data_IF_322676447630
#
_entry.id   IF_322676447630
#
_cell.length_a   1.000
_cell.length_b   1.000
_cell.length_c   1.000
_cell.angle_alpha   90.00
_cell.angle_beta   90.00
_cell.angle_gamma   90.00
#
_symmetry.space_group_name_H-M   'P 1'
#
loop_
_entity.id
_entity.type
_entity.pdbx_description
1 polymer ?
#
# COMPACT_ATOMS: atom_id res chain seq x y z
N UNK A 1 -3.70 3.45 75.39
CA UNK A 1 -2.78 2.38 75.62
C UNK A 1 -2.71 2.28 76.93
N UNK A 2 -2.55 1.12 77.50
CA UNK A 2 -2.35 0.72 78.93
C UNK A 2 -1.36 0.70 79.26
N UNK A 3 -0.44 1.38 80.51
CA UNK A 3 0.64 1.12 80.32
C UNK A 3 1.32 1.19 82.01
N UNK A 4 1.34 0.54 83.06
CA UNK A 4 1.41 0.95 84.36
C UNK A 4 0.40 1.54 85.12
N UNK A 5 -0.84 0.85 85.22
CA UNK A 5 -1.57 0.85 85.67
C UNK A 5 -2.24 2.77 85.48
N UNK A 6 -1.92 3.25 84.07
CA UNK A 6 -2.65 4.65 83.82
C UNK A 6 -3.43 4.90 82.66
N UNK A 7 -4.33 5.25 82.45
CA UNK A 7 -5.13 5.53 81.23
C UNK A 7 -4.36 6.52 80.65
N UNK A 8 -4.38 6.27 78.84
CA UNK A 8 -3.74 7.29 78.81
C UNK A 8 -4.82 7.99 77.34
N UNK A 9 -5.02 8.95 76.76
CA UNK A 9 -5.28 9.44 75.22
C UNK A 9 -3.98 9.66 74.41
N UNK A 10 -4.33 9.68 73.30
CA UNK A 10 -2.93 9.58 72.35
C UNK A 10 -3.58 9.96 71.37
N UNK A 11 -2.97 11.01 70.50
CA UNK A 11 -3.07 11.59 68.65
C UNK A 11 -1.72 11.36 68.16
N UNK A 12 -1.52 10.76 67.07
CA UNK A 12 -0.63 11.12 66.26
C UNK A 12 -0.35 11.52 64.81
N UNK A 13 0.24 12.64 64.95
CA UNK A 13 0.07 13.37 63.29
C UNK A 13 1.49 13.73 62.31
N UNK A 14 1.58 12.93 61.36
CA UNK A 14 2.77 13.69 60.16
C UNK A 14 2.67 14.78 60.19
N UNK A 15 3.99 15.59 59.99
CA UNK A 15 3.67 17.04 59.32
C UNK A 15 4.89 16.80 57.83
N UNK A 16 4.06 16.87 56.37
CA UNK A 16 4.29 16.60 55.49
C UNK A 16 4.90 18.32 54.74
N UNK A 17 5.40 18.20 54.08
CA UNK A 17 5.87 19.32 53.56
C UNK A 17 5.09 19.28 51.63
N UNK A 18 4.98 20.77 51.41
CA UNK A 18 4.34 20.83 50.47
C UNK A 18 5.18 20.76 49.06
N UNK A 19 6.17 20.45 48.73
CA UNK A 19 6.88 19.98 47.53
C UNK A 19 6.87 18.91 47.57
N UNK A 20 7.29 17.58 45.96
CA UNK A 20 6.54 16.23 45.88
C UNK A 20 7.66 15.71 46.55
N UNK A 21 8.96 15.87 47.50
CA UNK A 21 9.98 14.84 47.87
C UNK A 21 9.39 13.90 49.39
N UNK A 22 8.30 14.46 49.85
CA UNK A 22 7.90 13.06 51.12
C UNK A 22 8.15 13.05 52.09
N UNK A 23 9.21 13.51 52.21
CA UNK A 23 9.84 13.45 53.92
C UNK A 23 9.31 14.33 54.64
N UNK A 24 9.12 13.29 55.78
CA UNK A 24 8.38 14.05 56.66
C UNK A 24 9.28 14.79 57.92
N UNK A 25 9.44 15.96 58.47
CA UNK A 25 10.24 16.24 59.16
C UNK A 25 9.86 16.34 60.57
N UNK A 26 9.07 16.12 61.16
CA UNK A 26 8.53 15.33 62.64
C UNK A 26 6.99 15.14 62.75
N UNK A 27 6.41 14.24 63.48
CA UNK A 27 5.30 14.17 64.14
C UNK A 27 4.91 14.88 65.39
N UNK A 28 3.92 15.44 65.71
CA UNK A 28 3.59 15.79 66.60
C UNK A 28 2.55 14.18 67.20
N UNK A 29 2.98 14.10 68.48
CA UNK A 29 2.15 13.31 69.36
C UNK A 29 1.98 13.99 70.41
N UNK A 30 0.52 13.94 70.75
CA UNK A 30 0.02 14.42 71.82
C UNK A 30 -0.97 13.75 72.63
N UNK A 31 -0.66 13.39 74.10
CA UNK A 31 -1.44 12.71 74.55
C UNK A 31 -1.03 13.06 76.37
N UNK A 32 -2.08 12.63 77.14
CA UNK A 32 -2.11 13.64 78.73
C UNK A 32 -2.74 11.71 79.42
N UNK A 33 -1.75 11.71 80.16
CA UNK A 33 -1.59 10.34 81.76
C UNK A 33 -3.41 11.14 82.54
N UNK A 34 -4.19 10.00 82.52
CA UNK A 34 -5.53 10.94 83.26
C UNK A 34 -4.97 10.57 84.86
N UNK A 35 -5.14 11.45 86.19
CA UNK A 35 -5.13 11.34 87.21
C UNK A 35 -6.67 11.98 87.66
N UNK A 36 -7.10 10.40 88.80
CA UNK A 36 -8.67 10.44 88.87
C UNK A 36 -9.04 12.13 89.64
N UNK A 37 -8.04 12.55 90.26
CA UNK A 37 -7.98 13.65 91.03
C UNK A 37 -7.96 14.66 90.27
N UNK A 38 -7.60 15.19 89.06
CA UNK A 38 -7.27 16.11 88.29
C UNK A 38 -8.82 16.36 87.46
N UNK A 39 -10.18 15.69 88.17
CA UNK A 39 -11.32 15.80 87.46
C UNK A 39 -12.05 16.68 88.39
N UNK A 40 -11.17 17.13 89.56
CA UNK A 40 -11.95 18.38 90.58
C UNK A 40 -11.60 19.66 90.76
N UNK A 41 -12.76 20.91 90.20
CA UNK A 41 -12.33 21.99 89.93
C UNK A 41 -12.05 23.00 91.36
N UNK A 42 -10.87 23.58 91.38
CA UNK A 42 -11.21 24.52 92.40
C UNK A 42 -9.42 25.75 92.18
N UNK A 43 -9.42 26.32 90.96
CA UNK A 43 -8.34 27.13 90.88
C UNK A 43 -8.55 28.49 89.98
N UNK A 44 -9.77 29.02 90.22
CA UNK A 44 -9.53 30.23 89.77
C UNK A 44 -10.35 31.21 90.84
N UNK A 45 -9.86 31.49 91.73
CA UNK A 45 -10.23 32.71 93.10
C UNK A 45 -10.20 33.84 92.58
N UNK A 46 -9.92 34.73 91.75
CA UNK A 46 -10.65 36.03 91.49
C UNK A 46 -10.26 36.09 89.76
N UNK A 47 -11.01 36.47 88.92
CA UNK A 47 -10.81 36.87 87.58
C UNK A 47 -11.80 38.43 87.05
N UNK A 48 -11.49 39.15 86.97
CA UNK A 48 -12.26 40.38 86.25
C UNK A 48 -12.68 40.43 84.74
N UNK A 49 -13.87 41.44 84.49
CA UNK A 49 -14.54 42.03 83.18
C UNK A 49 -14.14 42.97 82.62
N UNK A 50 -14.04 42.98 81.39
CA UNK A 50 -13.72 44.12 81.04
C UNK A 50 -14.40 43.93 79.04
N UNK A 51 -15.62 44.87 78.89
CA UNK A 51 -16.54 44.98 77.79
C UNK A 51 -15.50 44.36 76.39
N UNK A 52 -16.11 43.74 75.50
CA UNK A 52 -16.02 44.28 73.96
C UNK A 52 -17.20 43.67 73.19
N UNK A 53 -18.04 45.07 72.20
CA UNK A 53 -19.22 44.55 71.60
C UNK A 53 -18.81 43.85 70.03
N UNK A 54 -20.12 43.14 69.58
CA UNK A 54 -20.30 42.48 68.56
C UNK A 54 -19.48 41.55 67.47
N UNK A 55 -19.93 40.43 67.80
CA UNK A 55 -19.49 39.27 67.04
C UNK A 55 -20.60 38.77 66.37
N UNK A 56 -20.94 38.56 65.02
CA UNK A 56 -21.79 37.53 64.29
C UNK A 56 -21.18 36.65 64.06
N UNK A 57 -21.58 35.45 64.31
CA UNK A 57 -20.91 33.72 64.28
C UNK A 57 -21.93 33.11 63.13
N UNK A 58 -20.42 32.69 62.40
CA UNK A 58 -20.87 32.12 60.88
C UNK A 58 -21.06 30.53 60.86
N UNK A 59 -20.81 29.18 62.25
CA UNK A 59 -21.50 28.35 62.58
C UNK A 59 -21.47 27.76 63.85
N UNK A 60 -22.10 27.18 64.04
CA UNK A 60 -22.69 26.92 65.68
C UNK A 60 -22.45 25.60 65.74
N UNK A 61 -21.97 24.58 66.82
CA UNK A 61 -21.77 23.61 67.16
C UNK A 61 -22.02 23.47 68.72
N UNK A 62 -22.78 22.64 68.78
CA UNK A 62 -23.41 22.09 70.56
C UNK A 62 -23.07 20.53 70.94
N UNK A 63 -22.22 20.85 71.83
CA UNK A 63 -22.06 19.21 72.46
C UNK A 63 -22.78 19.28 73.93
N UNK A 64 -22.58 18.06 74.62
CA UNK A 64 -23.37 17.99 76.14
C UNK A 64 -22.65 17.85 77.23
N UNK A 65 -21.07 18.31 77.03
CA UNK A 65 -20.56 18.80 78.17
C UNK A 65 -20.10 20.37 78.09
N UNK A 66 -20.04 21.03 76.92
CA UNK A 66 -19.92 22.35 76.71
C UNK A 66 -21.34 22.74 75.41
N UNK A 67 -22.67 23.50 76.07
CA UNK A 67 -23.48 23.77 75.25
C UNK A 67 -23.47 24.77 74.03
N UNK A 68 -22.59 25.52 73.39
CA UNK A 68 -22.29 26.19 72.43
C UNK A 68 -20.82 26.47 72.05
N UNK A 69 -20.05 25.64 70.47
CA UNK A 69 -18.95 26.84 70.07
C UNK A 69 -19.33 27.32 69.54
N UNK A 70 -19.31 28.43 69.40
CA UNK A 70 -19.40 29.49 67.91
C UNK A 70 -18.36 30.17 67.19
N UNK A 71 -18.35 29.48 66.11
CA UNK A 71 -17.23 30.22 65.27
C UNK A 71 -17.73 31.41 64.86
N UNK A 72 -16.67 32.33 64.84
CA UNK A 72 -16.94 33.55 63.95
C UNK A 72 -16.05 33.95 63.14
N UNK A 73 -15.85 34.69 61.70
CA UNK A 73 -15.32 34.78 60.57
C UNK A 73 -15.18 36.59 61.02
N UNK A 74 -14.58 36.95 60.93
CA UNK A 74 -14.56 39.07 60.68
C UNK A 74 -13.69 38.86 59.92
N UNK A 75 -13.31 39.83 58.82
CA UNK A 75 -12.58 40.63 57.99
C UNK A 75 -12.49 42.01 58.62
N UNK A 76 -11.21 42.54 58.67
CA UNK A 76 -11.05 44.03 58.53
C UNK A 76 -10.42 44.32 56.74
N UNK A 77 -9.90 45.45 56.66
CA UNK A 77 -8.98 45.61 55.25
C UNK A 77 -7.59 45.03 55.17
N UNK A 78 -7.07 44.85 56.28
CA UNK A 78 -6.02 44.22 56.18
C UNK A 78 -5.79 42.52 56.94
N UNK A 79 -6.61 41.98 57.46
CA UNK A 79 -6.81 41.27 58.72
C UNK A 79 -7.81 39.67 58.34
N UNK A 80 -7.79 39.01 58.19
CA UNK A 80 -8.54 37.93 58.16
C UNK A 80 -8.61 37.05 59.96
N UNK A 81 -9.91 37.28 60.39
CA UNK A 81 -9.63 37.27 61.74
C UNK A 81 -10.79 35.89 62.31
N UNK A 82 -9.68 34.80 62.75
CA UNK A 82 -11.01 34.17 62.92
C UNK A 82 -11.31 33.59 64.64
N UNK A 83 -12.60 33.34 64.60
CA UNK A 83 -12.37 33.43 66.47
C UNK A 83 -12.97 31.83 66.71
N UNK A 84 -13.12 31.41 67.80
CA UNK A 84 -13.59 29.98 68.03
C UNK A 84 -14.09 30.25 69.53
N UNK A 85 -15.40 30.82 69.70
CA UNK A 85 -15.51 31.17 71.30
C UNK A 85 -16.31 30.19 71.53
N UNK A 86 -16.08 29.84 72.90
CA UNK A 86 -16.87 28.92 73.78
C UNK A 86 -17.90 29.43 74.86
N UNK A 87 -18.48 28.49 74.66
CA UNK A 87 -19.50 29.48 76.14
C UNK A 87 -20.21 28.22 76.84
N UNK A 88 -20.44 28.32 78.19
CA UNK A 88 -21.30 27.48 78.82
C UNK A 88 -22.74 27.70 79.35
N UNK A 89 -23.20 26.48 79.60
CA UNK A 89 -24.88 26.39 79.72
C UNK A 89 -25.88 27.69 79.98
N UNK A 90 -25.43 28.46 80.69
CA UNK A 90 -25.99 29.65 80.69
C UNK A 90 -25.53 30.47 80.12
N UNK A 91 -24.99 30.59 79.00
CA UNK A 91 -24.52 31.35 78.20
C UNK A 91 -23.19 32.65 78.37
N UNK A 92 -22.49 32.13 79.83
CA UNK A 92 -21.69 32.88 79.80
C UNK A 92 -20.24 32.74 78.95
N UNK A 93 -19.36 33.48 78.83
CA UNK A 93 -18.06 33.79 77.68
C UNK A 93 -17.08 32.62 78.66
N UNK A 94 -16.49 31.59 78.34
CA UNK A 94 -15.56 31.34 79.00
C UNK A 94 -14.55 31.49 78.08
N UNK A 95 -14.05 31.26 77.07
CA UNK A 95 -12.75 31.14 76.20
C UNK A 95 -13.30 31.66 75.10
N UNK A 96 -12.25 32.10 73.86
CA UNK A 96 -11.57 32.86 73.03
C UNK A 96 -10.37 32.62 72.45
N UNK A 97 -10.24 31.91 71.16
CA UNK A 97 -9.13 31.51 70.41
C UNK A 97 -9.27 32.40 69.05
N UNK A 98 -7.74 33.66 69.06
CA UNK A 98 -8.15 33.84 67.93
C UNK A 98 -6.68 34.09 67.12
N UNK A 99 -7.18 33.58 65.75
CA UNK A 99 -6.06 33.81 65.05
C UNK A 99 -6.10 34.75 63.63
N UNK A 100 -4.87 35.39 63.63
CA UNK A 100 -5.14 36.69 62.55
C UNK A 100 -4.14 35.99 61.48
N UNK A 101 -4.86 35.99 60.15
CA UNK A 101 -4.20 35.61 58.90
C UNK A 101 -4.40 37.13 58.37
N UNK A 102 -2.99 37.37 57.65
CA UNK A 102 -3.06 38.56 57.08
C UNK A 102 -3.56 38.36 55.17
N UNK A 103 -4.60 39.13 55.31
CA UNK A 103 -5.88 39.20 54.10
C UNK A 103 -4.87 39.38 52.68
N UNK A 104 -3.72 40.31 53.04
CA UNK A 104 -2.74 40.40 51.74
C UNK A 104 -2.03 38.50 51.14
N UNK A 105 -2.08 37.75 52.32
CA UNK A 105 -1.53 36.36 51.71
C UNK A 105 -2.19 35.54 50.59
N UNK A 106 -3.83 35.91 51.62
CA UNK A 106 -4.85 35.29 50.61
C UNK A 106 -4.70 36.10 49.48
N UNK A 107 -4.91 37.16 49.22
CA UNK A 107 -5.62 37.66 47.88
C UNK A 107 -4.11 37.50 47.06
N UNK A 108 -3.16 37.46 47.46
CA UNK A 108 -2.15 37.61 46.49
C UNK A 108 -1.75 35.89 46.49
N UNK A 109 -2.54 35.02 47.14
CA UNK A 109 -2.14 33.91 46.37
C UNK A 109 -3.28 33.64 45.41
N UNK A 110 -4.51 34.06 45.48
CA UNK A 110 -5.41 33.99 44.07
C UNK A 110 -5.19 35.18 43.12
N UNK A 111 -4.57 35.95 43.38
CA UNK A 111 -3.60 36.60 41.83
C UNK A 111 -2.43 35.93 41.28
N UNK A 112 -1.84 34.93 41.85
CA UNK A 112 -0.61 34.20 41.74
C UNK A 112 -1.60 32.94 40.86
N UNK A 113 -2.68 32.47 41.55
CA UNK A 113 -3.35 31.49 40.82
C UNK A 113 -3.76 31.86 39.27
N UNK A 114 -4.38 32.94 39.61
CA UNK A 114 -5.19 33.55 38.15
C UNK A 114 -3.93 34.12 37.08
N UNK A 115 -2.51 34.28 37.58
CA UNK A 115 -1.75 34.66 36.66
C UNK A 115 -1.28 33.47 35.80
N UNK A 116 -1.09 32.51 37.20
CA UNK A 116 -0.96 31.19 36.12
C UNK A 116 -1.22 30.59 35.33
N UNK A 117 -2.78 30.60 35.48
CA UNK A 117 -3.58 30.03 34.50
C UNK A 117 -4.38 31.00 33.75
N UNK A 118 -3.48 31.89 33.54
CA UNK A 118 -3.66 33.12 32.16
C UNK A 118 -2.24 32.57 31.73
N UNK A 119 -0.90 32.60 31.96
CA UNK A 119 0.27 31.84 31.54
C UNK A 119 -0.13 30.80 30.50
N UNK A 120 -0.53 29.55 31.80
CA UNK A 120 -1.28 28.21 30.80
C UNK A 120 -2.07 28.44 29.74
N UNK A 121 -2.99 28.91 30.27
CA UNK A 121 -3.86 29.52 28.98
C UNK A 121 -3.27 30.13 27.55
N UNK A 122 -2.52 31.46 27.19
CA UNK A 122 -1.52 31.65 26.63
C UNK A 122 -0.81 30.75 25.66
N UNK A 123 -0.20 29.95 26.36
CA UNK A 123 1.13 28.99 26.07
C UNK A 123 -0.26 27.78 25.41
N UNK A 124 -1.35 27.37 26.32
CA UNK A 124 -2.35 26.58 25.47
C UNK A 124 -2.65 26.82 23.68
N UNK A 125 -2.65 28.47 23.47
CA UNK A 125 -3.38 28.71 22.12
C UNK A 125 -2.15 28.99 21.46
N UNK A 126 -0.48 29.45 22.05
CA UNK A 126 0.40 28.81 21.01
C UNK A 126 0.35 27.76 20.49
N UNK A 127 0.17 26.55 21.44
CA UNK A 127 0.36 25.28 21.29
C UNK A 127 -0.53 25.21 20.13
N UNK A 128 -1.87 25.64 19.58
CA UNK A 128 -2.92 25.02 18.80
C UNK A 128 -2.71 25.95 17.71
N UNK A 129 -2.11 26.63 18.05
CA UNK A 129 -1.61 27.79 16.48
C UNK A 129 -0.44 27.02 15.63
N UNK A 130 0.85 26.53 16.86
CA UNK A 130 2.21 25.49 16.35
C UNK A 130 1.21 24.49 15.75
N UNK A 131 0.48 23.46 15.90
CA UNK A 131 -0.04 22.38 15.72
C UNK A 131 -1.09 22.95 14.18
N UNK A 132 -1.69 23.84 14.34
CA UNK A 132 -2.71 23.95 13.45
C UNK A 132 -1.88 24.67 12.08
N UNK A 133 -0.91 25.36 12.24
CA UNK A 133 -0.11 25.65 11.69
C UNK A 133 0.92 24.46 10.62
N UNK A 134 1.23 23.71 11.32
CA UNK A 134 2.17 22.52 11.00
C UNK A 134 1.25 21.87 10.13
N UNK A 135 -0.22 21.50 10.75
CA UNK A 135 -1.23 20.20 9.83
C UNK A 135 -1.69 21.05 8.36
N UNK A 136 -1.36 22.46 8.21
CA UNK A 136 -1.71 22.91 7.19
C UNK A 136 -0.38 23.12 6.12
N UNK A 137 0.63 23.13 6.71
CA UNK A 137 2.25 23.03 6.15
C UNK A 137 2.36 20.75 5.50
N UNK A 138 1.80 20.36 6.32
CA UNK A 138 1.62 18.83 5.79
C UNK A 138 0.85 18.21 4.79
N UNK A 139 -0.67 19.05 5.19
CA UNK A 139 -1.63 18.93 4.04
C UNK A 139 -1.10 19.57 2.60
N UNK A 140 -0.50 21.00 2.27
CA UNK A 140 0.19 21.40 1.20
C UNK A 140 1.49 20.59 1.16
N UNK A 141 2.22 19.79 1.60
CA UNK A 141 2.86 18.87 1.00
C UNK A 141 2.31 17.74 0.62
N UNK A 142 1.37 17.05 0.90
CA UNK A 142 1.22 15.90 1.00
C UNK A 142 0.24 16.12 -0.28
N UNK A 143 -0.25 17.52 -0.82
CA UNK A 143 -0.86 18.14 -2.33
C UNK A 143 0.16 18.21 -3.09
N UNK A 144 1.50 18.58 -2.91
CA UNK A 144 2.51 18.91 -3.90
C UNK A 144 2.89 17.10 -4.00
N UNK A 145 3.14 16.21 -3.39
CA UNK A 145 4.06 14.71 -3.76
C UNK A 145 2.84 14.22 -4.57
N UNK A 146 0.92 14.08 -4.09
CA UNK A 146 0.43 13.82 -5.01
C UNK A 146 0.39 14.58 -6.39
N UNK A 147 1.02 15.41 -6.45
CA UNK A 147 0.38 15.52 -7.84
C UNK A 147 1.98 15.27 -8.20
N UNK A 148 2.76 15.37 -8.00
CA UNK A 148 4.51 14.83 -8.24
C UNK A 148 4.29 13.00 -8.58
N UNK A 149 3.68 12.48 -7.97
CA UNK A 149 3.48 10.88 -8.11
C UNK A 149 2.82 10.80 -9.28
N UNK A 150 1.11 11.64 -9.33
CA UNK A 150 0.38 11.43 -10.61
C UNK A 150 1.15 11.90 -11.89
N UNK A 151 2.06 12.90 -11.32
CA UNK A 151 3.05 13.51 -12.60
C UNK A 151 3.95 12.48 -13.09
N UNK A 152 4.69 11.45 -12.42
CA UNK A 152 5.35 10.51 -12.84
C UNK A 152 4.87 9.39 -13.33
N UNK A 153 3.86 8.41 -12.53
CA UNK A 153 2.79 7.78 -12.87
C UNK A 153 2.38 7.93 -14.32
N UNK A 154 2.12 9.28 -14.90
CA UNK A 154 1.41 9.29 -16.01
C UNK A 154 2.20 9.40 -17.04
N UNK A 155 3.99 9.69 -17.02
CA UNK A 155 4.82 9.86 -17.33
C UNK A 155 5.37 8.43 -17.73
N UNK A 156 5.50 7.54 -16.52
CA UNK A 156 5.67 5.91 -16.90
C UNK A 156 4.55 5.26 -17.79
N UNK A 157 3.80 5.58 -17.78
CA UNK A 157 2.66 5.09 -18.54
C UNK A 157 2.14 5.67 -19.93
N UNK A 158 3.05 6.56 -20.10
CA UNK A 158 3.94 7.04 -21.39
C UNK A 158 4.49 6.87 -22.23
N UNK A 159 5.45 6.56 -21.26
CA UNK A 159 6.71 5.48 -21.69
C UNK A 159 6.45 3.77 -21.99
N UNK A 160 5.71 3.98 -21.45
CA UNK A 160 5.24 1.91 -21.55
C UNK A 160 4.68 2.16 -22.60
N UNK A 161 3.43 2.55 -23.29
CA UNK A 161 3.46 2.93 -24.13
C UNK A 161 4.06 2.90 -25.71
N UNK A 162 4.89 3.76 -25.16
CA UNK A 162 5.57 3.86 -26.78
C UNK A 162 6.55 2.87 -27.14
N UNK A 163 7.20 2.24 -25.32
CA UNK A 163 7.59 0.79 -25.80
C UNK A 163 7.04 -0.41 -25.91
N UNK A 164 5.31 -0.33 -25.74
CA UNK A 164 4.68 -1.13 -26.69
C UNK A 164 4.39 -1.03 -28.08
N UNK A 165 4.48 0.26 -28.91
CA UNK A 165 4.26 1.21 -30.01
C UNK A 165 5.52 0.53 -30.69
N UNK A 166 6.82 0.38 -29.94
CA UNK A 166 8.08 0.23 -30.68
C UNK A 166 8.11 -1.00 -30.86
N UNK A 167 7.74 -1.77 -30.03
CA UNK A 167 7.31 -3.65 -29.85
C UNK A 167 7.10 -3.96 -30.97
N UNK A 168 6.04 -3.53 -31.22
CA UNK A 168 4.56 -3.90 -32.14
C UNK A 168 5.81 -3.42 -33.90
N UNK A 169 5.96 -2.41 -33.68
CA UNK A 169 6.98 -2.02 -35.35
C UNK A 169 7.77 -2.71 -35.62
N UNK A 170 8.85 -3.58 -34.11
CA UNK A 170 9.76 -4.16 -34.24
C UNK A 170 9.53 -5.63 -35.01
N UNK A 171 8.31 -6.24 -34.38
CA UNK A 171 7.52 -7.41 -34.36
C UNK A 171 7.10 -7.18 -36.23
N UNK A 172 6.70 -5.81 -36.84
CA UNK A 172 5.59 -5.55 -38.01
C UNK A 172 6.94 -5.75 -38.72
N UNK A 173 8.19 -5.46 -38.63
CA UNK A 173 9.30 -5.15 -39.43
C UNK A 173 9.85 -6.67 -39.78
N UNK A 174 9.71 -7.97 -38.66
CA UNK A 174 9.95 -9.03 -38.83
C UNK A 174 9.05 -9.89 -39.68
N UNK A 175 8.06 -9.51 -39.21
CA UNK A 175 7.14 -10.14 -40.16
C UNK A 175 6.63 -9.79 -41.71
N UNK A 176 7.15 -8.51 -41.91
CA UNK A 176 7.05 -7.96 -43.71
C UNK A 176 8.14 -9.08 -44.53
N UNK A 177 9.10 -9.02 -43.72
CA UNK A 177 9.63 -10.24 -44.31
C UNK A 177 9.02 -11.99 -44.18
N UNK A 178 8.86 -12.56 -43.40
CA UNK A 178 7.67 -13.28 -43.80
C UNK A 178 6.47 -13.03 -44.87
N UNK A 179 5.66 -12.32 -44.32
CA UNK A 179 5.11 -12.11 -45.58
C UNK A 179 5.24 -12.13 -47.19
N UNK A 180 6.69 -11.61 -47.16
CA UNK A 180 7.24 -11.56 -48.58
C UNK A 180 7.40 -12.76 -49.24
N UNK A 181 8.33 -13.78 -48.32
CA UNK A 181 8.53 -14.94 -48.45
C UNK A 181 6.92 -15.67 -48.81
N UNK A 182 6.07 -15.79 -47.62
CA UNK A 182 4.86 -16.41 -48.52
C UNK A 182 4.28 -15.77 -48.95
N UNK A 183 4.02 -14.65 -49.79
CA UNK A 183 3.51 -14.47 -51.14
C UNK A 183 4.65 -14.53 -52.40
N UNK A 184 5.95 -14.88 -51.98
CA UNK A 184 6.30 -15.27 -53.38
C UNK A 184 5.87 -16.70 -53.44
N UNK A 185 5.35 -17.95 -52.85
CA UNK A 185 4.63 -18.89 -53.24
C UNK A 185 3.58 -18.97 -53.93
N UNK A 186 2.63 -18.12 -53.78
CA UNK A 186 1.38 -18.15 -54.37
C UNK A 186 1.67 -17.30 -55.79
N UNK A 187 2.27 -16.19 -56.12
CA UNK A 187 2.74 -15.46 -57.04
C UNK A 187 3.82 -16.61 -57.79
N UNK A 188 4.49 -17.35 -57.63
CA UNK A 188 4.83 -18.38 -58.24
C UNK A 188 4.20 -19.52 -59.06
N UNK A 189 2.87 -19.42 -58.30
CA UNK A 189 2.49 -20.84 -58.45
C UNK A 189 1.23 -19.92 -59.42
N UNK A 190 0.79 -19.07 -59.53
CA UNK A 190 0.33 -17.91 -60.53
C UNK A 190 0.91 -18.15 -61.39
N UNK A 191 2.31 -17.80 -61.97
CA UNK A 191 3.28 -17.60 -63.17
C UNK A 191 3.22 -18.71 -63.24
N UNK A 192 2.97 -19.88 -62.79
CA UNK A 192 2.96 -21.55 -63.80
C UNK A 192 1.42 -21.63 -64.17
N UNK A 193 0.30 -21.36 -63.30
CA UNK A 193 -0.76 -21.33 -64.16
C UNK A 193 -0.78 -20.48 -65.05
N UNK A 194 -0.08 -19.40 -65.46
CA UNK A 194 -0.46 -18.37 -66.97
C UNK A 194 0.85 -19.14 -67.83
N UNK A 195 1.89 -20.01 -67.33
CA UNK A 195 2.81 -20.69 -68.42
C UNK A 195 1.78 -21.72 -69.09
N UNK A 196 0.98 -22.25 -68.16
CA UNK A 196 0.25 -23.52 -68.51
C UNK A 196 -0.87 -23.25 -69.60
N UNK A 197 -1.64 -22.23 -69.54
CA UNK A 197 -2.71 -22.01 -70.15
C UNK A 197 -1.99 -21.04 -71.61
N UNK A 198 -0.54 -20.47 -71.57
CA UNK A 198 -0.24 -20.43 -72.62
C UNK A 198 0.15 -21.32 -73.57
N UNK A 199 0.92 -22.60 -72.72
CA UNK A 199 1.41 -23.91 -72.97
C UNK A 199 0.13 -24.63 -73.88
N UNK A 200 -1.28 -24.71 -73.33
CA UNK A 200 -2.02 -25.52 -73.48
C UNK A 200 -2.65 -24.58 -74.72
N UNK A 201 -2.47 -23.31 -75.17
CA UNK A 201 -3.11 -22.80 -76.15
C UNK A 201 -2.07 -23.02 -77.08
N UNK A 202 -0.83 -23.04 -77.19
CA UNK A 202 -0.02 -23.62 -78.05
C UNK A 202 0.19 -24.38 -79.07
N UNK A 203 -0.05 -25.42 -77.79
CA UNK A 203 -0.63 -27.26 -78.45
C UNK A 203 -1.86 -27.44 -78.78
N UNK A 204 -2.84 -26.58 -78.71
CA UNK A 204 -4.19 -26.98 -79.30
C UNK A 204 -5.05 -27.24 -78.10
N UNK A 205 -5.07 -27.64 -76.67
CA UNK A 205 -5.66 -28.32 -76.06
C UNK A 205 -6.46 -27.57 -75.15
N UNK A 206 -6.25 -26.08 -75.11
CA UNK A 206 -6.96 -25.38 -74.73
C UNK A 206 -8.50 -25.19 -75.09
N UNK A 207 -9.22 -25.57 -73.32
CA UNK A 207 -10.77 -25.79 -73.97
C UNK A 207 -11.22 -25.12 -72.91
N UNK A 208 -12.52 -24.54 -72.56
CA UNK A 208 -13.62 -24.41 -71.39
C UNK A 208 -13.48 -25.04 -70.28
N UNK A 209 -12.88 -26.00 -70.25
CA UNK A 209 -12.40 -27.38 -68.86
C UNK A 209 -11.53 -26.54 -67.85
N UNK A 210 -10.37 -26.13 -68.48
CA UNK A 210 -9.05 -25.88 -68.79
C UNK A 210 -9.32 -24.62 -67.98
N UNK A 211 -9.69 -23.61 -69.25
CA UNK A 211 -9.94 -22.58 -68.14
C UNK A 211 -10.51 -22.36 -67.41
N UNK A 212 -11.63 -22.61 -66.88
CA UNK A 212 -12.15 -23.01 -65.71
C UNK A 212 -11.82 -23.27 -64.36
N UNK A 213 -10.53 -24.30 -64.41
CA UNK A 213 -9.77 -24.86 -63.67
C UNK A 213 -8.93 -23.49 -63.11
N UNK A 214 -8.33 -23.23 -64.31
CA UNK A 214 -7.07 -22.24 -64.28
C UNK A 214 -7.65 -20.69 -63.79
N UNK A 215 -8.67 -20.21 -63.95
CA UNK A 215 -9.11 -19.24 -63.49
C UNK A 215 -9.70 -19.38 -61.80
N UNK A 216 -10.67 -20.93 -61.24
CA UNK A 216 -10.72 -21.12 -60.12
C UNK A 216 -9.31 -20.98 -59.31
N UNK A 217 -8.06 -21.80 -59.83
CA UNK A 217 -7.02 -21.94 -59.26
C UNK A 217 -6.62 -20.75 -58.31
N UNK A 218 -6.63 -19.67 -60.00
CA UNK A 218 -6.36 -18.29 -59.61
C UNK A 218 -7.04 -17.42 -58.54
N UNK A 219 -8.52 -17.69 -58.15
CA UNK A 219 -9.14 -16.87 -57.62
C UNK A 219 -8.76 -17.34 -56.11
N UNK A 220 -8.63 -18.68 -55.97
CA UNK A 220 -8.43 -19.48 -54.91
C UNK A 220 -6.88 -18.95 -54.15
N UNK A 221 -5.93 -18.78 -55.00
CA UNK A 221 -4.44 -18.33 -54.94
C UNK A 221 -4.37 -16.70 -54.61
N UNK A 222 -5.21 -15.93 -55.04
CA UNK A 222 -5.68 -14.60 -54.77
C UNK A 222 -6.41 -14.25 -53.20
N UNK A 223 -7.12 -14.81 -53.58
CA UNK A 223 -7.98 -15.08 -52.31
C UNK A 223 -7.45 -15.51 -50.85
N UNK A 224 -6.45 -16.47 -50.60
CA UNK A 224 -5.54 -17.02 -49.93
C UNK A 224 -4.50 -15.65 -49.63
N UNK A 225 -3.60 -15.08 -50.48
CA UNK A 225 -3.52 -13.75 -50.44
C UNK A 225 -3.64 -12.90 -49.76
N UNK A 226 -4.90 -12.38 -50.13
CA UNK A 226 -5.68 -11.43 -49.31
C UNK A 226 -5.97 -11.62 -47.82
N UNK A 227 -6.72 -12.75 -47.63
CA UNK A 227 -6.61 -13.49 -46.13
C UNK A 227 -5.54 -13.31 -45.43
N UNK A 228 -4.38 -13.33 -46.41
CA UNK A 228 -2.84 -13.25 -45.39
C UNK A 228 -2.55 -12.09 -45.25
N UNK A 229 -2.90 -11.07 -46.02
CA UNK A 229 -2.82 -9.48 -45.72
C UNK A 229 -3.65 -9.53 -44.68
N UNK A 230 -4.39 -9.65 -44.27
CA UNK A 230 -5.95 -9.19 -43.41
C UNK A 230 -5.60 -9.67 -41.86
N UNK A 231 -4.93 -11.24 -42.24
CA UNK A 231 -4.96 -12.07 -41.05
C UNK A 231 -3.68 -11.10 -40.20
N UNK A 232 -2.21 -10.72 -41.07
CA UNK A 232 -1.27 -10.16 -40.71
C UNK A 232 -1.76 -8.14 -39.89
N UNK A 233 -2.32 -8.15 -41.04
CA UNK A 233 -2.95 -6.61 -40.69
C UNK A 233 -4.11 -6.61 -39.17
N UNK A 234 -4.65 -7.32 -38.80
CA UNK A 234 -5.47 -7.49 -38.26
C UNK A 234 -4.79 -7.90 -36.09
N UNK A 235 -3.63 -8.83 -36.72
CA UNK A 235 -2.34 -9.20 -35.39
C UNK A 235 -2.21 -7.91 -34.66
N UNK A 236 -1.45 -7.01 -35.78
CA UNK A 236 -0.87 -5.81 -35.20
C UNK A 236 -2.43 -4.72 -35.01
N UNK A 237 -3.80 -4.79 -35.36
CA UNK A 237 -5.00 -3.55 -34.88
C UNK A 237 -4.71 -3.64 -33.45
N UNK A 238 -5.03 -2.07 -33.16
CA UNK A 238 -5.04 -1.71 -31.72
C UNK A 238 -5.84 -2.31 -30.55
N UNK A 239 -6.22 -3.29 -30.90
CA UNK A 239 -7.78 -3.82 -30.23
C UNK A 239 -7.39 -4.00 -28.55
N UNK A 240 -8.48 -2.61 -28.28
CA UNK A 240 -8.77 -2.04 -26.95
C UNK A 240 -10.09 -2.68 -26.11
N UNK A 241 -10.77 -3.65 -26.75
CA UNK A 241 -11.74 -4.56 -25.73
C UNK A 241 -11.47 -5.50 -25.25
N UNK A 242 -11.12 -5.87 -24.37
CA UNK A 242 -11.22 -7.41 -23.65
C UNK A 242 -12.19 -8.28 -24.30
N UNK A 243 -11.97 -9.50 -24.07
CA UNK A 243 -13.12 -10.39 -24.86
C UNK A 243 -12.35 -11.59 -24.24
N UNK A 244 -13.42 -12.82 -24.12
CA UNK A 244 -12.99 -13.96 -24.31
C UNK A 244 -12.88 -14.69 -25.91
N UNK A 245 -11.40 -15.61 -25.29
CA UNK A 245 -10.76 -15.95 -26.47
C UNK A 245 -10.38 -17.68 -25.99
N UNK A 246 -10.25 -18.34 -26.88
CA UNK A 246 -9.33 -19.71 -27.15
C UNK A 246 -8.16 -19.68 -26.93
N UNK A 247 -7.38 -19.79 -26.51
CA UNK A 247 -5.75 -19.38 -25.96
C UNK A 247 -5.41 -20.42 -26.75
N UNK A 248 -5.61 -21.44 -27.46
CA UNK A 248 -5.08 -22.91 -28.20
C UNK A 248 -5.40 -22.28 -29.79
N UNK A 249 -6.04 -21.58 -30.17
CA UNK A 249 -6.45 -20.81 -31.40
C UNK A 249 -5.87 -19.42 -31.83
N UNK A 250 -5.25 -18.93 -30.70
CA UNK A 250 -4.29 -17.83 -30.91
C UNK A 250 -3.15 -18.36 -30.89
N UNK A 251 -2.56 -19.06 -30.17
CA UNK A 251 -1.40 -20.03 -30.11
C UNK A 251 -1.16 -20.30 -31.75
N UNK A 252 -2.08 -21.12 -32.41
CA UNK A 252 -2.00 -21.59 -33.46
C UNK A 252 -2.16 -20.64 -34.98
N UNK A 253 -3.14 -19.88 -34.53
CA UNK A 253 -2.60 -18.67 -35.33
C UNK A 253 -1.23 -17.80 -35.64
N UNK A 254 -0.93 -17.64 -34.25
CA UNK A 254 0.82 -16.62 -34.12
C UNK A 254 1.68 -17.90 -34.73
N UNK A 255 1.41 -19.36 -34.76
CA UNK A 255 1.88 -20.61 -35.34
C UNK A 255 2.21 -20.40 -36.74
N UNK A 256 1.51 -19.86 -36.76
CA UNK A 256 0.86 -19.97 -38.40
C UNK A 256 1.32 -18.89 -39.45
N UNK A 257 1.94 -17.56 -38.70
CA UNK A 257 2.07 -16.41 -39.00
C UNK A 257 4.17 -16.55 -38.99
N UNK A 258 4.34 -16.75 -38.82
CA UNK A 258 5.80 -17.86 -38.61
C UNK A 258 6.15 -19.50 -39.39
N UNK A 259 5.14 -19.85 -39.65
CA UNK A 259 5.25 -21.31 -40.76
C UNK A 259 6.09 -21.24 -41.69
N UNK A 260 6.19 -20.66 -42.42
CA UNK A 260 6.97 -20.29 -43.97
C UNK A 260 8.58 -19.99 -43.46
N UNK A 261 8.99 -19.41 -42.10
CA UNK A 261 10.04 -19.37 -41.43
C UNK A 261 10.47 -20.09 -40.94
N UNK A 262 10.12 -21.21 -39.98
CA UNK A 262 10.45 -22.19 -39.12
C UNK A 262 10.94 -23.27 -40.64
N UNK A 263 9.89 -23.58 -41.46
CA UNK A 263 10.30 -24.35 -42.25
C UNK A 263 11.48 -23.89 -43.31
N UNK A 264 11.51 -22.97 -43.61
CA UNK A 264 13.15 -22.25 -44.48
C UNK A 264 14.01 -22.90 -43.17
N UNK A 265 14.20 -22.50 -41.98
CA UNK A 265 15.12 -22.94 -41.02
C UNK A 265 15.00 -24.42 -40.73
N UNK A 266 14.40 -25.46 -41.51
CA UNK A 266 14.03 -26.49 -40.78
C UNK A 266 13.93 -26.78 -39.16
N UNK A 267 12.97 -25.83 -38.85
CA UNK A 267 12.77 -26.16 -37.38
C UNK A 267 11.49 -26.60 -37.61
N UNK A 268 11.20 -27.66 -36.48
CA UNK A 268 9.84 -28.17 -36.04
C UNK A 268 9.38 -27.87 -34.93
N UNK A 269 7.78 -27.26 -35.18
CA UNK A 269 7.18 -27.20 -34.16
C UNK A 269 6.44 -28.53 -33.61
N UNK A 270 6.63 -28.63 -32.25
CA UNK A 270 5.52 -30.01 -31.91
C UNK A 270 4.68 -29.15 -30.80
N UNK A 271 3.83 -30.11 -30.88
CA UNK A 271 2.20 -28.93 -30.45
C UNK A 271 1.50 -30.60 -29.37
N UNK A 272 1.39 -29.72 -28.18
CA UNK A 272 0.66 -30.58 -26.91
C UNK A 272 -0.44 -29.77 -26.55
N UNK A 273 -1.22 -29.59 -26.80
CA UNK A 273 -2.61 -28.24 -26.78
C UNK A 273 -3.38 -29.36 -26.44
N UNK A 274 -3.56 -28.69 -24.51
CA UNK A 274 -4.81 -29.41 -24.05
C UNK A 274 -5.91 -29.30 -24.60
N UNK A 275 -7.35 -29.50 -24.26
CA UNK A 275 -8.61 -29.22 -24.94
C UNK A 275 -9.37 -27.48 -24.40
N UNK A 276 -10.03 -27.28 -24.46
CA UNK A 276 -10.98 -25.79 -24.52
C UNK A 276 -10.17 -25.17 -23.05
N UNK A 277 -9.55 -24.19 -23.42
CA UNK A 277 -9.04 -23.12 -22.49
C UNK A 277 -8.93 -21.76 -23.20
N UNK A 278 -10.52 -21.32 -22.46
CA UNK A 278 -11.04 -19.80 -23.03
C UNK A 278 -10.15 -18.86 -21.83
N UNK A 279 -9.73 -17.63 -22.17
CA UNK A 279 -9.55 -16.66 -21.35
C UNK A 279 -10.13 -15.15 -21.40
N UNK A 280 -10.13 -14.50 -20.83
CA UNK A 280 -11.14 -13.27 -20.54
C UNK A 280 -10.30 -12.12 -20.97
N UNK A 281 -9.64 -11.64 -21.84
CA UNK A 281 -8.17 -10.82 -21.87
C UNK A 281 -8.21 -10.21 -23.56
N UNK A 282 -7.23 -9.78 -23.84
CA UNK A 282 -6.71 -9.00 -24.96
C UNK A 282 -5.87 -9.90 -25.97
N UNK A 283 -6.28 -11.08 -26.89
CA UNK A 283 -6.35 -11.95 -28.00
C UNK A 283 -5.10 -11.52 -28.42
N UNK A 284 -5.07 -9.92 -28.62
CA UNK A 284 -3.78 -9.68 -29.85
C UNK A 284 -2.28 -9.60 -28.73
N UNK A 285 -2.98 -8.67 -27.55
CA UNK A 285 -1.49 -8.78 -26.64
C UNK A 285 -1.17 -10.10 -26.45
N UNK A 286 -1.82 -11.07 -26.20
CA UNK A 286 -1.52 -12.32 -26.01
C UNK A 286 -0.79 -12.99 -27.04
N UNK A 287 -1.29 -12.89 -28.57
CA UNK A 287 -0.52 -13.44 -29.66
C UNK A 287 0.63 -12.73 -29.54
N UNK A 288 1.00 -11.21 -29.55
CA UNK A 288 2.19 -10.91 -29.45
C UNK A 288 3.20 -10.64 -28.27
N UNK A 289 2.70 -11.40 -27.42
CA UNK A 289 3.60 -12.71 -26.29
C UNK A 289 4.26 -13.72 -26.79
N UNK A 290 3.21 -14.37 -27.40
CA UNK A 290 3.67 -15.91 -27.97
C UNK A 290 4.46 -15.68 -29.27
N UNK A 291 4.28 -14.56 -29.90
CA UNK A 291 5.05 -14.64 -31.32
C UNK A 291 6.69 -13.77 -30.73
N UNK A 292 6.70 -13.20 -29.78
CA UNK A 292 8.29 -12.77 -29.08
C UNK A 292 8.89 -13.75 -28.72
N UNK A 293 8.19 -14.86 -27.89
CA UNK A 293 8.60 -15.86 -27.37
C UNK A 293 9.38 -16.84 -28.53
N UNK A 294 8.61 -17.63 -29.50
CA UNK A 294 8.73 -18.11 -31.26
C UNK A 294 9.86 -17.25 -31.62
N UNK A 295 9.64 -15.95 -31.78
CA UNK A 295 10.82 -15.45 -32.67
C UNK A 295 12.42 -15.30 -31.89
N UNK A 296 12.38 -15.42 -30.46
CA UNK A 296 13.07 -15.29 -29.71
C UNK A 296 13.76 -17.01 -29.76
N UNK A 297 13.38 -18.01 -29.42
CA UNK A 297 13.65 -19.42 -29.73
C UNK A 297 14.17 -19.33 -31.30
N UNK A 298 13.44 -19.45 -32.17
CA UNK A 298 13.64 -19.32 -33.87
C UNK A 298 15.26 -18.59 -33.94
N UNK A 299 15.44 -17.63 -33.60
CA UNK A 299 16.84 -16.59 -33.37
C UNK A 299 17.64 -17.13 -33.14
N UNK A 300 17.39 -18.10 -31.64
CA UNK A 300 18.35 -18.83 -30.48
C UNK A 300 18.72 -20.14 -31.57
N UNK A 301 18.09 -20.85 -32.21
CA UNK A 301 18.01 -21.55 -33.05
C UNK A 301 19.12 -22.09 -34.20
N UNK A 302 18.25 -20.67 -35.17
CA UNK A 302 19.50 -19.98 -36.49
C UNK A 302 21.25 -20.14 -35.95
N UNK A 303 20.85 -19.42 -34.43
CA UNK A 303 22.48 -19.59 -34.02
C UNK A 303 23.29 -20.89 -33.62
N UNK A 304 22.78 -22.17 -33.45
CA UNK A 304 23.00 -23.41 -33.39
C UNK A 304 23.09 -24.24 -34.86
N UNK A 305 24.45 -25.16 -34.68
CA UNK A 305 24.60 -25.59 -35.41
C UNK A 305 24.00 -27.16 -35.77
N UNK A 306 22.83 -27.44 -34.77
CA UNK A 306 21.94 -28.56 -34.74
C UNK A 306 21.45 -28.83 -35.60
N UNK A 307 20.89 -29.93 -36.12
CA UNK A 307 20.63 -30.79 -37.66
C UNK A 307 18.88 -30.64 -37.00
N UNK A 308 18.51 -31.13 -35.55
CA UNK A 308 17.29 -31.66 -34.91
C UNK A 308 16.63 -30.09 -34.11
N UNK A 309 16.28 -29.09 -35.24
CA UNK A 309 16.11 -27.78 -34.70
C UNK A 309 14.29 -28.35 -34.13
N UNK A 310 14.26 -27.75 -32.99
CA UNK A 310 12.58 -28.10 -32.30
C UNK A 310 12.08 -26.78 -31.34
N UNK A 311 10.80 -26.62 -31.93
CA UNK A 311 10.24 -26.10 -30.69
C UNK A 311 8.91 -26.74 -30.22
N UNK A 312 9.10 -26.93 -28.74
CA UNK A 312 7.55 -28.08 -28.30
C UNK A 312 6.96 -26.41 -27.67
N UNK A 313 5.53 -26.59 -28.03
CA UNK A 313 4.43 -25.98 -27.10
C UNK A 313 3.59 -26.57 -26.49
N UNK A 314 3.48 -26.23 -25.57
CA UNK A 314 2.63 -26.80 -24.46
C UNK A 314 1.11 -26.24 -23.84
N UNK A 315 -0.01 -26.52 -23.82
CA UNK A 315 -1.34 -25.90 -23.16
C UNK A 315 -1.55 -26.63 -22.12
N UNK A 316 -2.10 -26.68 -20.83
CA UNK A 316 -2.85 -27.54 -20.07
C UNK A 316 -3.40 -26.39 -19.16
N UNK A 317 -4.66 -26.93 -18.27
CA UNK A 317 -5.22 -26.27 -17.10
C UNK A 317 -4.55 -26.93 -16.30
N UNK A 318 -4.04 -26.18 -15.01
CA UNK A 318 -3.65 -26.91 -13.41
C UNK A 318 -4.55 -25.57 -12.65
N UNK A 319 -5.49 -26.54 -11.95
CA UNK A 319 -6.34 -25.57 -11.32
C UNK A 319 -7.49 -24.42 -11.86
N UNK A 320 -7.22 -23.07 -11.60
CA UNK A 320 -7.59 -21.93 -12.15
C UNK A 320 -6.87 -21.57 -12.74
N UNK A 321 -5.88 -21.93 -13.44
CA UNK A 321 -4.79 -21.30 -14.41
C UNK A 321 -4.36 -22.03 -15.66
N UNK A 322 -4.03 -21.15 -16.78
CA UNK A 322 -4.04 -21.87 -17.86
C UNK A 322 -2.30 -21.59 -17.98
N UNK A 323 -1.34 -23.08 -18.38
CA UNK A 323 -0.45 -23.15 -18.11
C UNK A 323 0.17 -23.14 -19.70
N UNK A 324 0.90 -22.08 -20.66
CA UNK A 324 1.58 -22.12 -21.56
C UNK A 324 3.01 -22.32 -21.46
N UNK A 325 3.59 -23.48 -21.97
CA UNK A 325 4.71 -23.70 -21.93
C UNK A 325 5.41 -23.71 -23.83
N UNK A 326 6.66 -23.02 -23.84
CA UNK A 326 7.28 -23.09 -25.19
C UNK A 326 8.70 -23.01 -25.00
N UNK A 327 9.38 -24.63 -25.26
CA UNK A 327 10.51 -24.85 -25.06
C UNK A 327 11.37 -25.28 -26.59
N UNK A 328 12.45 -24.55 -26.50
CA UNK A 328 13.17 -24.66 -27.48
C UNK A 328 14.49 -25.99 -27.33
N UNK A 329 15.23 -26.48 -28.01
CA UNK A 329 16.35 -26.83 -27.88
C UNK A 329 17.48 -26.31 -28.22
N UNK A 330 17.85 -24.63 -27.85
CA UNK A 330 18.85 -23.78 -28.39
C UNK A 330 20.31 -24.00 -27.28
N UNK A 331 20.32 -24.82 -26.46
CA UNK A 331 21.21 -24.34 -25.51
C UNK A 331 20.98 -24.15 -24.82
N UNK A 332 19.45 -23.03 -24.14
CA UNK A 332 19.25 -22.26 -23.02
C UNK A 332 19.85 -20.80 -22.50
N UNK A 333 19.90 -20.67 -21.89
CA UNK A 333 19.84 -18.89 -21.45
C UNK A 333 21.20 -19.17 -20.62
N UNK A 334 22.20 -18.49 -20.57
CA UNK A 334 23.53 -18.03 -19.51
C UNK A 334 22.64 -17.69 -18.35
N UNK A 335 23.50 -17.98 -16.96
CA UNK A 335 22.59 -17.97 -15.80
C UNK A 335 23.27 -16.11 -15.24
N UNK A 336 24.47 -16.05 -15.95
CA UNK A 336 24.82 -14.31 -15.87
C UNK A 336 23.45 -13.41 -16.09
N UNK A 337 22.82 -14.02 -17.12
CA UNK A 337 21.95 -12.55 -18.09
C UNK A 337 20.59 -13.16 -17.81
N UNK A 338 20.58 -14.43 -17.05
CA UNK A 338 18.54 -14.66 -16.71
C UNK A 338 17.76 -14.07 -16.27
N UNK A 339 18.69 -13.13 -14.92
CA UNK A 339 17.53 -11.93 -14.35
C UNK A 339 17.45 -10.72 -15.34
N UNK A 340 18.29 -10.68 -16.48
CA UNK A 340 18.57 -9.11 -17.20
C UNK A 340 17.70 -9.39 -18.17
N UNK A 341 17.12 -10.94 -18.82
CA UNK A 341 16.37 -10.95 -20.51
C UNK A 341 15.31 -10.09 -20.01
N UNK A 342 14.34 -9.84 -19.04
CA UNK A 342 13.43 -9.14 -19.09
C UNK A 342 13.77 -7.44 -18.76
N UNK A 343 14.95 -6.82 -18.85
CA UNK A 343 15.13 -5.67 -18.72
C UNK A 343 15.13 -5.00 -19.96
N UNK A 344 14.57 -3.51 -19.81
CA UNK A 344 14.08 -3.01 -21.54
C UNK A 344 15.56 -2.75 -21.98
N UNK A 345 15.47 -3.09 -23.43
CA UNK A 345 16.65 -2.75 -23.85
C UNK A 345 17.91 -3.73 -23.69
N UNK A 346 17.82 -4.67 -23.09
CA UNK A 346 18.22 -5.44 -23.02
C UNK A 346 18.94 -6.88 -24.24
N UNK A 347 20.13 -6.89 -24.60
CA UNK A 347 19.97 -8.26 -26.01
C UNK A 347 21.75 -8.29 -26.13
N UNK A 348 21.37 -10.08 -26.63
CA UNK A 348 22.95 -10.54 -26.63
C UNK A 348 23.16 -10.27 -28.13
N UNK A 349 21.85 -10.11 -29.13
CA UNK A 349 22.02 -9.91 -30.62
C UNK A 349 23.05 -8.67 -31.09
N UNK A 350 23.70 -9.14 -32.30
CA UNK A 350 24.62 -7.83 -32.82
C UNK A 350 23.69 -6.56 -33.03
N UNK A 351 24.66 -5.20 -32.85
CA UNK A 351 24.03 -4.29 -32.38
C UNK A 351 23.49 -3.69 -34.05
N UNK A 352 21.96 -3.30 -33.58
CA UNK A 352 21.00 -3.01 -34.45
C UNK A 352 20.41 -4.74 -35.14
N UNK A 353 20.47 -5.52 -34.77
CA UNK A 353 19.60 -6.90 -34.95
C UNK A 353 18.69 -7.09 -33.69
N UNK A 354 18.36 -6.63 -32.67
CA UNK A 354 17.94 -6.61 -31.56
C UNK A 354 17.58 -5.40 -31.21
N UNK A 355 16.29 -5.37 -30.44
CA UNK A 355 16.10 -4.27 -29.99
C UNK A 355 15.56 -4.07 -29.01
N UNK A 356 15.70 -5.16 -28.39
CA UNK A 356 16.01 -5.81 -26.31
C UNK A 356 14.54 -5.35 -26.03
N UNK A 357 13.60 -5.38 -26.58
CA UNK A 357 12.37 -4.46 -26.03
C UNK A 357 10.86 -5.90 -26.20
N UNK A 358 11.40 -6.94 -26.66
CA UNK A 358 10.41 -7.91 -27.04
C UNK A 358 10.03 -8.74 -25.37
N UNK A 359 11.11 -9.17 -24.85
CA UNK A 359 10.86 -10.27 -23.71
C UNK A 359 10.17 -9.27 -22.58
N UNK A 360 10.93 -8.15 -22.42
CA UNK A 360 10.47 -6.83 -21.58
C UNK A 360 8.57 -6.88 -21.81
N UNK A 361 8.41 -6.21 -22.66
CA UNK A 361 7.41 -6.33 -23.26
C UNK A 361 6.71 -7.39 -22.83
N UNK A 362 6.42 -8.88 -23.28
CA UNK A 362 6.24 -9.96 -23.11
C UNK A 362 5.36 -10.03 -21.66
N UNK A 363 6.69 -9.43 -20.77
CA UNK A 363 6.57 -9.59 -19.59
C UNK A 363 5.36 -9.00 -19.02
N UNK A 364 5.54 -7.56 -19.38
CA UNK A 364 4.90 -6.49 -19.25
C UNK A 364 3.25 -6.69 -19.58
N UNK A 365 2.69 -7.31 -20.62
CA UNK A 365 1.78 -8.21 -20.93
C UNK A 365 1.00 -8.71 -20.12
N UNK A 366 2.14 -9.95 -19.84
CA UNK A 366 1.54 -11.17 -18.89
C UNK A 366 1.53 -10.78 -17.46
N UNK A 367 2.19 -9.95 -17.28
CA UNK A 367 2.12 -10.04 -15.50
C UNK A 367 0.93 -8.55 -15.34
N UNK A 368 1.30 -7.24 -16.04
CA UNK A 368 0.71 -6.15 -15.94
C UNK A 368 -0.74 -5.93 -16.33
N UNK A 369 -1.10 -6.33 -18.03
CA UNK A 369 -2.60 -6.60 -18.57
C UNK A 369 -3.19 -7.68 -18.35
N UNK A 370 -2.44 -8.76 -17.84
CA UNK A 370 -3.37 -10.02 -18.01
C UNK A 370 -3.17 -10.78 -16.79
N UNK A 371 -2.79 -9.59 -15.63
CA UNK A 371 -2.50 -10.62 -14.40
C UNK A 371 -1.55 -11.79 -13.90
N UNK A 372 -0.77 -12.33 -14.85
CA UNK A 372 -0.19 -13.70 -15.08
C UNK A 372 0.96 -13.55 -13.97
N UNK A 373 1.75 -14.20 -15.24
CA UNK A 373 3.12 -14.82 -14.44
C UNK A 373 3.81 -15.28 -15.80
N UNK A 374 5.25 -14.64 -15.89
CA UNK A 374 6.05 -15.02 -17.09
C UNK A 374 7.11 -15.65 -15.77
N UNK A 375 7.29 -17.05 -16.31
CA UNK A 375 8.84 -17.62 -15.44
C UNK A 375 9.60 -18.52 -17.27
N UNK A 376 10.66 -18.16 -16.68
CA UNK A 376 12.07 -18.82 -17.72
C UNK A 376 13.19 -19.68 -17.03
N UNK A 377 12.98 -20.90 -17.31
CA UNK A 377 13.91 -21.75 -16.72
C UNK A 377 14.80 -22.56 -17.76
N UNK A 378 16.07 -22.67 -17.75
CA UNK A 378 16.45 -23.50 -18.74
C UNK A 378 16.64 -25.32 -18.21
N UNK A 379 15.62 -25.66 -19.57
CA UNK A 379 15.84 -27.53 -19.24
C UNK A 379 17.25 -27.91 -20.09
N UNK A 380 16.88 -29.47 -19.87
CA UNK A 380 18.50 -30.01 -20.52
C UNK A 380 19.23 -29.50 -22.38
N UNK A 381 17.90 -29.27 -22.89
CA UNK A 381 18.55 -29.29 -24.32
C UNK A 381 18.06 -27.66 -24.80
N UNK A 382 17.99 -26.78 -23.88
CA UNK A 382 17.06 -25.28 -24.16
C UNK A 382 16.38 -25.01 -23.14
N UNK A 383 15.98 -23.34 -23.46
CA UNK A 383 15.00 -22.77 -23.13
C UNK A 383 13.78 -22.75 -22.79
N UNK A 384 12.96 -22.61 -21.71
CA UNK A 384 11.66 -22.89 -21.59
C UNK A 384 10.94 -21.46 -20.71
N UNK A 385 9.71 -21.07 -21.55
CA UNK A 385 9.10 -19.92 -20.98
C UNK A 385 8.22 -20.31 -20.60
N UNK A 386 7.52 -20.21 -19.36
CA UNK A 386 6.36 -20.67 -18.99
C UNK A 386 5.45 -19.56 -18.24
N UNK A 387 4.26 -19.14 -19.05
CA UNK A 387 3.39 -17.71 -18.89
C UNK A 387 2.30 -19.00 -18.24
N UNK A 388 1.97 -18.37 -17.09
CA UNK A 388 0.41 -18.75 -15.84
C UNK A 388 -0.42 -17.46 -16.19
N UNK A 389 -1.15 -18.14 -16.58
CA UNK A 389 -2.49 -17.20 -16.49
C UNK A 389 -3.87 -17.47 -15.69
N UNK A 390 -4.49 -16.33 -14.91
CA UNK A 390 -5.36 -16.89 -14.40
C UNK A 390 -6.68 -17.28 -15.23
N UNK A 391 -7.68 -18.09 -14.91
CA UNK A 391 -8.61 -18.43 -15.83
C UNK A 391 -9.86 -17.87 -15.06
N UNK A 392 -9.69 -16.36 -15.23
CA UNK A 392 -10.78 -15.24 -14.37
C UNK A 392 -12.52 -15.99 -15.02
N UNK A 393 -13.30 -16.06 -13.99
CA UNK A 393 -14.83 -16.05 -14.45
C UNK A 393 -15.65 -14.87 -13.50
N UNK A 394 -15.55 -13.59 -14.15
CA UNK A 394 -15.65 -12.26 -13.78
C UNK A 394 -15.46 -11.89 -12.34
#
# INVERSE_FOLDING_TARGET
MKYQNGHFYLAKLPIVKSDSSGESKGYIISGRKLKLEELNFALFDNISFSDVENKHYNINFISSYLDNIKIALLHNEENLINYIDFFNKNNTFKLSIKTVDKREIYQKGKKNILFFNLIISILFVILIYILFSYMQYQQKLNKKLQIEVEKEIKKQREQEQLLIQQSKLAAMGEMIGNIAHQWRQPLNALGLVMQNIQFAYQIGELDNNFMNKAVEKTNTLTTNMSKTIDDFRNFFKPNKTKSYFKINETIEKTIFLLESTFEHYNIKIQRDLAEDIELFGFSSEFSQSILNILSNAKDALIETTLENKKIVVKSYKKNETAIIEIEDNAGGIEDKIKNKIFEPYFTTKEEGKGTGIGLYMTKTIIENSMYGKLEVENTKDGAKFIIKLPITKE
#
